data_IF_808466311042
#
_entry.id   IF_808466311042
#
_cell.length_a   1.000
_cell.length_b   1.000
_cell.length_c   1.000
_cell.angle_alpha   90.00
_cell.angle_beta   90.00
_cell.angle_gamma   90.00
#
_symmetry.space_group_name_H-M   'P 1'
#
loop_
_entity.id
_entity.type
_entity.pdbx_description
1 polymer ?
#
# COMPACT_ATOMS: atom_id res chain seq x y z
N UNK A 1 23.37 -51.58 37.13
CA UNK A 1 24.00 -50.52 35.91
C UNK A 1 22.88 -50.36 35.20
N UNK A 2 21.87 -50.84 35.09
CA UNK A 2 20.63 -50.16 34.12
C UNK A 2 20.08 -49.25 34.97
N UNK A 3 19.65 -48.43 35.93
CA UNK A 3 19.07 -47.91 36.62
C UNK A 3 19.53 -46.58 36.41
N UNK A 4 20.97 -46.17 36.33
CA UNK A 4 21.45 -44.94 35.84
C UNK A 4 21.63 -44.61 34.72
N UNK A 5 21.38 -45.48 33.39
CA UNK A 5 20.83 -45.07 32.26
C UNK A 5 19.79 -44.06 32.11
N UNK A 6 18.99 -45.10 32.54
CA UNK A 6 17.40 -44.66 32.79
C UNK A 6 17.52 -43.31 33.30
N UNK A 7 18.21 -42.92 34.40
CA UNK A 7 18.07 -41.34 34.82
C UNK A 7 18.67 -40.55 34.11
N UNK A 8 20.26 -41.14 33.64
CA UNK A 8 20.64 -40.04 32.79
C UNK A 8 19.89 -39.65 31.37
N UNK A 9 18.59 -40.44 30.80
CA UNK A 9 17.70 -40.15 29.85
C UNK A 9 16.89 -39.60 29.62
N UNK A 10 16.69 -39.84 31.41
CA UNK A 10 15.21 -38.79 31.95
C UNK A 10 15.79 -37.29 31.97
N UNK A 11 16.83 -37.04 32.34
CA UNK A 11 17.77 -36.07 32.77
C UNK A 11 17.55 -35.12 31.50
N UNK A 12 18.30 -35.80 30.06
CA UNK A 12 18.15 -35.36 28.42
C UNK A 12 17.15 -34.82 28.25
N UNK A 13 15.90 -35.58 28.62
CA UNK A 13 14.86 -35.56 28.18
C UNK A 13 14.17 -33.95 28.58
N UNK A 14 14.33 -34.10 29.56
CA UNK A 14 13.73 -32.68 30.83
C UNK A 14 14.29 -31.09 29.89
N UNK A 15 15.58 -31.39 29.13
CA UNK A 15 16.45 -30.29 28.72
C UNK A 15 15.80 -29.96 27.39
N UNK A 16 14.75 -30.44 26.81
CA UNK A 16 14.31 -29.64 25.21
C UNK A 16 13.25 -28.62 25.65
N UNK A 17 14.22 -27.65 25.79
CA UNK A 17 13.67 -26.39 25.85
C UNK A 17 12.98 -26.15 24.88
N UNK A 18 11.61 -26.30 25.01
CA UNK A 18 10.84 -25.39 23.69
C UNK A 18 11.21 -24.01 23.27
N UNK A 19 11.80 -23.91 22.50
CA UNK A 19 12.07 -22.52 22.04
C UNK A 19 11.32 -22.14 21.44
N UNK A 20 10.80 -20.72 22.37
CA UNK A 20 9.33 -19.98 21.68
C UNK A 20 9.86 -19.46 20.48
N UNK A 21 10.10 -19.78 19.35
CA UNK A 21 10.35 -19.15 18.27
C UNK A 21 8.66 -18.08 17.69
N UNK A 22 9.81 -16.61 18.32
CA UNK A 22 8.66 -16.04 17.54
C UNK A 22 8.65 -15.74 15.91
N UNK A 23 7.30 -15.86 15.33
CA UNK A 23 6.44 -16.04 14.31
C UNK A 23 6.36 -14.63 13.77
N UNK A 24 6.73 -14.24 12.94
CA UNK A 24 6.57 -12.96 12.00
C UNK A 24 5.38 -13.37 10.60
N UNK A 25 4.65 -12.60 10.48
CA UNK A 25 3.74 -12.83 9.61
C UNK A 25 3.77 -11.81 8.40
N UNK A 26 3.31 -11.86 7.36
CA UNK A 26 3.37 -11.29 6.76
C UNK A 26 1.82 -11.50 5.70
N UNK A 27 0.69 -10.59 5.38
CA UNK A 27 -0.13 -10.57 4.75
C UNK A 27 -0.53 -9.45 3.63
N UNK A 28 -0.82 -9.64 2.41
CA UNK A 28 -0.99 -9.15 1.58
C UNK A 28 -1.94 -9.01 0.88
N UNK A 29 -3.31 -7.72 0.75
CA UNK A 29 -4.55 -7.61 0.36
C UNK A 29 -4.70 -8.32 -1.05
N UNK A 30 -4.04 -7.89 -1.85
CA UNK A 30 -4.15 -8.55 -3.52
C UNK A 30 -2.58 -8.68 -3.74
N UNK A 31 -2.50 -9.63 -4.24
CA UNK A 31 -1.11 -10.34 -5.30
C UNK A 31 -1.20 -10.09 -7.09
N UNK A 32 -1.88 -9.11 -7.00
CA UNK A 32 -2.22 -8.47 -8.44
C UNK A 32 -2.85 -7.31 -8.68
N UNK A 33 -2.35 -6.06 -8.84
CA UNK A 33 -2.69 -4.70 -8.97
C UNK A 33 -2.70 -3.86 -10.08
N UNK A 34 -3.08 -2.87 -10.44
CA UNK A 34 -2.38 -1.23 -11.81
C UNK A 34 -1.49 -0.74 -11.19
N UNK A 35 -0.74 -0.05 -12.00
CA UNK A 35 0.02 0.95 -11.73
C UNK A 35 -1.07 2.38 -11.21
N UNK A 36 -0.51 2.55 -9.51
CA UNK A 36 -1.22 3.85 -9.07
C UNK A 36 -1.76 3.09 -7.85
N UNK A 37 -2.55 1.89 -8.15
CA UNK A 37 -3.64 1.21 -7.03
C UNK A 37 -2.57 1.62 -5.73
N UNK A 38 -3.32 1.21 -4.58
CA UNK A 38 -2.47 1.37 -3.24
C UNK A 38 -2.76 -0.43 -2.96
N UNK A 39 -2.11 -1.06 -2.50
CA UNK A 39 -1.47 -2.15 -1.83
C UNK A 39 -1.58 -2.47 -0.84
N UNK A 40 -2.09 -2.58 0.80
CA UNK A 40 -2.21 -3.30 1.92
C UNK A 40 -0.48 -4.57 2.17
N UNK A 41 -0.40 -3.52 2.74
CA UNK A 41 1.04 -4.75 3.22
C UNK A 41 0.50 -4.69 4.95
N UNK A 42 0.78 -6.13 5.33
CA UNK A 42 0.75 -5.98 6.94
C UNK A 42 1.86 -6.85 7.24
N UNK A 43 2.48 -6.42 8.05
CA UNK A 43 3.25 -7.22 8.77
C UNK A 43 3.51 -7.38 10.61
N UNK A 44 3.32 -8.38 11.29
CA UNK A 44 2.27 -8.50 12.74
C UNK A 44 2.89 -10.14 12.98
N UNK A 45 2.89 -9.73 14.42
CA UNK A 45 2.98 -11.42 15.04
C UNK A 45 1.57 -11.76 15.72
N UNK A 46 1.21 -12.85 15.81
CA UNK A 46 -0.19 -12.95 16.45
C UNK A 46 0.21 -13.36 18.09
N UNK A 47 1.59 -14.23 18.70
CA UNK A 47 1.49 -13.95 20.04
C UNK A 47 2.92 -13.97 20.40
N UNK A 48 3.69 -13.23 21.22
CA UNK A 48 5.09 -13.88 21.70
C UNK A 48 4.97 -12.58 23.30
N UNK A 49 5.93 -13.71 24.67
CA UNK A 49 6.25 -13.12 25.32
C UNK A 49 7.51 -12.15 25.31
N UNK A 50 7.81 -12.18 24.01
CA UNK A 50 8.86 -10.88 23.76
C UNK A 50 8.60 -9.93 23.95
N UNK A 51 9.48 -8.72 23.72
CA UNK A 51 9.04 -7.33 23.71
C UNK A 51 9.15 -7.47 22.22
N UNK A 52 8.65 -6.12 20.93
CA UNK A 52 8.94 -6.72 19.54
C UNK A 52 8.90 -4.88 19.14
N UNK A 53 9.67 -4.53 18.56
CA UNK A 53 9.52 -2.99 17.77
C UNK A 53 9.68 -3.27 16.40
N UNK A 54 8.65 -2.32 15.79
CA UNK A 54 8.74 -2.53 14.28
C UNK A 54 8.56 -1.08 13.66
N UNK A 55 10.38 -0.92 13.31
CA UNK A 55 10.47 0.46 12.83
C UNK A 55 9.52 0.86 11.59
N UNK A 56 9.73 2.17 11.16
CA UNK A 56 9.50 2.74 10.04
C UNK A 56 10.17 2.33 8.95
N UNK A 57 9.68 1.94 7.88
CA UNK A 57 10.04 1.59 6.48
C UNK A 57 10.36 2.89 6.10
N UNK A 58 11.75 3.21 5.51
CA UNK A 58 12.02 3.87 4.45
C UNK A 58 12.45 3.23 3.28
N UNK A 59 12.18 4.10 2.44
CA UNK A 59 11.99 3.34 0.48
C UNK A 59 12.95 4.71 0.11
N UNK A 60 14.00 4.76 -0.82
CA UNK A 60 14.46 5.39 -1.72
C UNK A 60 14.82 4.51 -2.91
N UNK A 61 13.35 4.67 -3.48
CA UNK A 61 13.04 3.64 -4.89
C UNK A 61 11.96 4.70 -6.07
N UNK A 62 12.39 4.90 -7.13
CA UNK A 62 11.15 5.35 -8.10
C UNK A 62 9.88 4.32 -8.45
N UNK A 63 10.69 3.47 -8.36
CA UNK A 63 9.88 2.35 -8.60
C UNK A 63 8.36 2.09 -7.79
N UNK A 64 8.53 2.23 -6.30
CA UNK A 64 7.70 1.61 -5.13
C UNK A 64 7.95 2.83 -4.12
N UNK A 65 6.77 3.67 -3.55
CA UNK A 65 6.45 4.40 -2.93
C UNK A 65 5.43 3.75 -1.42
N UNK A 66 5.82 4.51 -0.02
CA UNK A 66 5.12 4.05 0.61
C UNK A 66 4.08 5.24 1.13
N UNK A 67 2.85 4.96 1.03
CA UNK A 67 1.92 5.61 0.90
C UNK A 67 1.82 6.30 2.72
N UNK A 68 1.43 5.62 3.03
CA UNK A 68 1.02 5.37 5.08
C UNK A 68 1.60 4.14 5.89
N UNK A 69 1.86 4.20 6.90
CA UNK A 69 2.46 3.28 7.50
C UNK A 69 2.24 3.63 9.17
N UNK A 70 1.24 2.35 9.14
CA UNK A 70 0.42 2.87 10.84
C UNK A 70 0.90 1.63 11.58
N UNK A 71 0.99 1.68 12.92
CA UNK A 71 0.88 0.58 14.25
C UNK A 71 -0.16 -0.03 13.96
N UNK A 72 -0.03 -1.57 14.09
CA UNK A 72 -0.94 -2.27 14.06
C UNK A 72 -0.94 -2.53 16.15
N UNK A 73 -1.96 -2.12 16.76
CA UNK A 73 -2.56 -2.27 17.96
C UNK A 73 -3.53 -3.54 18.37
N UNK A 74 -2.91 -4.05 19.08
CA UNK A 74 -3.79 -4.99 20.07
C UNK A 74 -3.71 -4.94 21.72
N UNK A 75 -5.18 -5.09 22.67
CA UNK A 75 -4.41 -5.02 23.57
C UNK A 75 -3.60 -3.81 24.05
N UNK A 76 -3.86 -2.78 23.86
CA UNK A 76 -2.61 -1.78 23.69
C UNK A 76 -0.68 -1.62 23.65
N UNK A 77 -0.58 -2.88 23.14
CA UNK A 77 0.20 -3.46 22.42
C UNK A 77 0.54 -3.48 21.02
N UNK A 78 1.96 -2.84 20.47
CA UNK A 78 1.90 -2.93 19.10
C UNK A 78 2.51 -4.16 18.56
N UNK A 79 1.55 -4.63 17.91
CA UNK A 79 1.70 -6.19 17.48
C UNK A 79 2.52 -6.08 16.53
N UNK A 80 2.39 -5.36 15.31
CA UNK A 80 2.66 -5.27 13.89
C UNK A 80 2.45 -3.83 13.31
N UNK A 81 3.17 -3.45 11.83
CA UNK A 81 2.74 -1.99 11.14
C UNK A 81 2.27 -3.04 9.73
N UNK A 82 1.38 -1.73 9.23
CA UNK A 82 1.13 -1.73 8.36
C UNK A 82 1.44 -0.28 7.31
N UNK A 83 1.32 -1.20 6.19
CA UNK A 83 1.89 -0.28 5.32
C UNK A 83 1.13 -0.13 4.22
N UNK A 84 0.90 0.91 3.03
CA UNK A 84 0.13 1.20 2.00
C UNK A 84 1.26 1.11 1.01
N UNK A 85 1.31 0.59 0.16
CA UNK A 85 2.54 0.48 -0.82
C UNK A 85 1.87 0.74 -1.89
N UNK A 86 2.64 1.71 -3.39
CA UNK A 86 2.41 2.09 -5.05
C UNK A 86 3.29 1.68 -5.38
N UNK A 87 2.67 1.40 -6.69
CA UNK A 87 3.52 0.45 -7.58
C UNK A 87 3.93 1.52 -8.43
N UNK A 88 4.87 2.20 -9.83
CA UNK A 88 4.79 3.45 -10.73
C UNK A 88 5.64 2.26 -11.85
N UNK A 89 5.53 1.00 -11.67
CA UNK A 89 6.13 0.50 -13.32
C UNK A 89 5.28 -0.85 -13.06
N UNK A 90 5.36 -1.67 -14.09
CA UNK A 90 4.70 -3.10 -14.64
C UNK A 90 5.69 -4.21 -14.44
N UNK A 91 5.10 -4.88 -14.19
CA UNK A 91 5.75 -6.27 -13.42
C UNK A 91 5.77 -6.93 -12.52
N UNK A 92 6.36 -7.81 -12.75
CA UNK A 92 6.75 -8.87 -11.32
C UNK A 92 7.95 -8.31 -10.07
N UNK A 93 6.87 -7.97 -9.08
CA UNK A 93 7.33 -7.37 -7.46
C UNK A 93 8.03 -8.24 -6.22
N UNK A 94 8.19 -7.62 -5.80
CA UNK A 94 8.24 -8.78 -3.94
C UNK A 94 7.99 -7.34 -3.10
N UNK A 95 7.03 -7.40 -2.24
CA UNK A 95 7.53 -7.06 -0.83
C UNK A 95 8.87 -6.50 -0.39
N UNK A 96 9.03 -4.96 -0.20
CA UNK A 96 9.96 -4.80 0.38
C UNK A 96 10.86 -5.31 1.81
N UNK A 97 12.07 -5.49 1.64
CA UNK A 97 12.73 -5.81 3.13
C UNK A 97 12.41 -5.08 4.02
N UNK A 98 11.72 -5.93 4.91
CA UNK A 98 11.19 -5.07 6.27
C UNK A 98 11.85 -5.62 7.55
N UNK A 99 12.77 -5.46 8.33
CA UNK A 99 13.53 -5.76 9.76
C UNK A 99 12.92 -6.04 10.62
N UNK A 100 12.44 -6.83 11.50
CA UNK A 100 11.64 -6.44 12.82
C UNK A 100 12.51 -6.92 13.71
N UNK A 101 12.59 -5.90 14.54
CA UNK A 101 14.01 -5.72 16.16
C UNK A 101 12.87 -6.52 17.00
N UNK A 102 13.72 -7.84 17.74
CA UNK A 102 13.34 -8.25 18.70
C UNK A 102 14.38 -7.71 19.92
N UNK A 103 13.63 -6.94 21.12
CA UNK A 103 14.25 -6.46 22.24
C UNK A 103 14.69 -7.35 23.31
N UNK A 104 15.48 -7.22 24.05
CA UNK A 104 16.03 -7.35 25.24
C UNK A 104 14.85 -6.89 26.72
N UNK A 105 14.94 -7.47 27.93
CA UNK A 105 13.99 -6.63 28.54
C UNK A 105 14.43 -5.53 28.89
N UNK A 106 15.64 -4.90 28.81
CA UNK A 106 16.12 -3.60 28.71
C UNK A 106 15.95 -2.56 27.38
N UNK A 107 15.47 -3.53 26.13
CA UNK A 107 14.75 -2.42 25.22
C UNK A 107 16.07 -2.16 24.11
N UNK A 108 17.04 -3.00 24.58
CA UNK A 108 17.92 -2.99 23.26
C UNK A 108 17.87 -4.19 22.13
N UNK A 109 18.17 -4.20 21.03
CA UNK A 109 17.73 -4.97 19.85
C UNK A 109 18.43 -6.06 20.28
N UNK A 110 18.00 -6.92 20.50
CA UNK A 110 18.77 -8.91 21.17
C UNK A 110 19.07 -8.94 19.42
N UNK A 111 18.09 -9.53 18.63
CA UNK A 111 18.03 -9.95 17.02
C UNK A 111 17.41 -8.99 16.46
N UNK A 112 17.23 -9.10 15.21
CA UNK A 112 16.19 -8.82 14.09
C UNK A 112 16.10 -10.20 13.15
N UNK A 113 14.76 -9.84 12.40
CA UNK A 113 13.97 -11.04 11.83
C UNK A 113 13.29 -10.38 10.46
N UNK A 114 13.76 -10.66 9.40
CA UNK A 114 13.84 -10.63 7.95
C UNK A 114 12.15 -11.10 7.78
N UNK A 115 11.24 -10.20 7.23
CA UNK A 115 9.73 -11.19 6.85
C UNK A 115 10.15 -11.89 5.50
N UNK A 116 8.87 -12.65 5.59
CA UNK A 116 9.08 -13.44 3.71
C UNK A 116 8.78 -12.51 2.90
N UNK A 117 9.03 -12.64 1.90
CA UNK A 117 8.76 -11.51 0.63
C UNK A 117 7.39 -11.83 0.44
N UNK A 118 6.32 -11.37 0.16
CA UNK A 118 4.85 -11.52 -0.50
C UNK A 118 5.89 -11.09 -2.25
N UNK A 119 5.10 -12.30 -3.39
CA UNK A 119 5.21 -11.46 -4.72
C UNK A 119 3.63 -10.38 -4.91
N UNK A 120 3.63 -9.59 -6.16
CA UNK A 120 2.82 -9.06 -6.24
C UNK A 120 2.55 -8.29 -7.68
N UNK A 121 1.99 -8.75 -8.90
CA UNK A 121 2.03 -8.64 -10.00
C UNK A 121 1.56 -7.17 -10.16
N UNK A 122 2.13 -6.51 -11.13
CA UNK A 122 1.24 -5.14 -11.49
C UNK A 122 1.28 -4.77 -12.87
N UNK A 123 0.31 -4.97 -13.14
CA UNK A 123 -0.47 -4.87 -14.58
C UNK A 123 -0.62 -3.71 -15.14
N UNK A 124 -0.33 -3.27 -16.41
CA UNK A 124 -1.49 -1.77 -16.82
C UNK A 124 -2.89 -2.01 -17.56
N UNK A 125 -3.00 -0.90 -16.84
CA UNK A 125 -4.73 -0.07 -16.74
C UNK A 125 -5.51 -0.71 -18.60
N UNK A 126 -4.35 -0.59 -19.05
CA UNK A 126 -4.72 -0.98 -20.75
C UNK A 126 -5.00 -2.61 -20.97
N UNK A 127 -4.41 -3.72 -19.88
CA UNK A 127 -4.47 -4.94 -20.08
C UNK A 127 -5.78 -4.97 -19.64
N UNK A 128 -6.89 -4.44 -18.91
CA UNK A 128 -7.75 -4.69 -18.50
C UNK A 128 -8.86 -4.17 -19.18
N UNK A 129 -8.77 -3.55 -20.53
CA UNK A 129 -9.56 -2.63 -21.79
C UNK A 129 -9.51 -3.85 -22.56
N UNK A 130 -11.10 -4.33 -22.28
CA UNK A 130 -11.28 -5.45 -23.71
C UNK A 130 -11.44 -4.66 -25.31
N UNK A 131 -11.43 -3.41 -25.35
CA UNK A 131 -11.84 -2.56 -26.23
C UNK A 131 -10.47 -1.82 -26.59
N UNK A 132 -9.63 -1.97 -27.59
CA UNK A 132 -8.04 -1.43 -27.48
C UNK A 132 -8.12 -0.30 -28.50
N UNK A 133 -9.59 -0.10 -29.39
CA UNK A 133 -9.94 0.79 -30.33
C UNK A 133 -9.67 2.84 -29.48
N UNK A 134 -8.51 2.84 -30.02
CA UNK A 134 -8.70 4.35 -29.90
C UNK A 134 -9.67 5.22 -30.02
N UNK A 135 -10.40 5.57 -29.56
CA UNK A 135 -11.52 6.44 -29.28
C UNK A 135 -11.56 7.73 -30.31
N UNK A 136 -11.65 7.86 -31.17
CA UNK A 136 -12.02 9.11 -32.23
C UNK A 136 -11.77 10.52 -31.26
N UNK A 137 -10.71 11.09 -31.76
CA UNK A 137 -10.82 12.70 -31.12
C UNK A 137 -11.95 13.19 -31.51
N UNK A 138 -13.08 13.40 -30.18
CA UNK A 138 -14.07 14.49 -30.64
C UNK A 138 -13.84 15.63 -31.19
N UNK A 139 -14.57 15.81 -32.73
CA UNK A 139 -13.92 17.12 -33.33
C UNK A 139 -14.25 18.38 -32.57
N UNK A 140 -13.71 19.44 -32.41
CA UNK A 140 -14.64 20.78 -32.08
C UNK A 140 -15.73 20.62 -32.18
N UNK A 141 -16.16 20.73 -30.91
CA UNK A 141 -18.01 21.00 -30.92
C UNK A 141 -18.52 22.23 -31.33
N UNK A 142 -19.62 22.64 -31.83
CA UNK A 142 -19.93 23.69 -32.59
C UNK A 142 -20.21 24.57 -31.44
N UNK A 143 -19.74 25.77 -31.49
CA UNK A 143 -20.09 27.04 -30.50
C UNK A 143 -21.26 27.41 -31.16
N UNK A 144 -22.34 27.42 -30.41
CA UNK A 144 -23.41 27.95 -30.88
C UNK A 144 -22.94 29.84 -30.50
N UNK A 145 -23.14 30.49 -31.43
CA UNK A 145 -22.76 31.71 -32.02
C UNK A 145 -23.63 32.49 -30.99
N UNK A 146 -23.13 33.01 -30.04
CA UNK A 146 -23.71 34.02 -28.78
C UNK A 146 -23.58 35.13 -29.14
N UNK A 147 -25.34 35.58 -29.86
CA UNK A 147 -26.11 36.98 -30.42
C UNK A 147 -25.60 37.91 -29.20
N UNK A 148 -24.97 38.93 -29.91
CA UNK A 148 -24.06 39.66 -28.44
C UNK A 148 -25.41 40.79 -28.31
N UNK A 149 -26.21 40.39 -27.66
CA UNK A 149 -27.59 41.15 -27.23
C UNK A 149 -27.37 42.62 -27.11
N UNK A 150 -26.14 42.91 -26.21
CA UNK A 150 -25.88 44.64 -26.11
C UNK A 150 -25.99 45.11 -27.77
N UNK A 151 -25.11 44.53 -28.79
CA UNK A 151 -25.50 44.49 -30.11
C UNK A 151 -26.68 45.11 -30.81
N UNK A 152 -27.52 44.31 -30.70
CA UNK A 152 -29.07 43.96 -31.18
C UNK A 152 -29.64 45.00 -30.83
N UNK A 153 -29.66 45.29 -29.57
CA UNK A 153 -30.23 45.99 -28.78
C UNK A 153 -30.35 47.80 -29.11
N UNK A 154 -28.86 48.46 -29.40
CA UNK A 154 -28.32 49.56 -29.84
C UNK A 154 -28.84 49.87 -31.51
N UNK A 155 -28.60 48.53 -32.10
CA UNK A 155 -29.48 48.36 -33.67
C UNK A 155 -31.24 48.80 -33.73
N UNK A 156 -31.64 48.10 -32.67
CA UNK A 156 -33.07 48.48 -32.54
C UNK A 156 -33.11 49.58 -32.41
N UNK A 157 -32.49 50.32 -30.98
CA UNK A 157 -33.08 51.92 -30.50
C UNK A 157 -32.67 52.62 -31.61
N UNK A 158 -31.54 52.71 -32.74
CA UNK A 158 -30.93 53.13 -33.49
C UNK A 158 -32.39 53.62 -34.67
N UNK A 159 -33.01 52.14 -34.97
CA UNK A 159 -34.47 51.70 -36.07
C UNK A 159 -35.18 52.83 -35.35
N UNK A 160 -35.22 52.46 -34.06
CA UNK A 160 -36.47 53.34 -33.60
C UNK A 160 -36.57 54.69 -33.36
N UNK A 161 -35.56 55.52 -32.69
CA UNK A 161 -34.84 56.63 -33.21
C UNK A 161 -35.25 57.39 -34.70
N UNK A 162 -34.54 56.72 -35.87
CA UNK A 162 -34.77 57.26 -37.11
C UNK A 162 -36.26 56.92 -37.40
N UNK A 163 -37.24 56.29 -37.07
CA UNK A 163 -38.67 55.95 -37.20
C UNK A 163 -39.48 57.69 -36.68
N UNK A 164 -38.93 57.84 -35.34
CA UNK A 164 -39.65 58.73 -34.66
C UNK A 164 -39.20 60.11 -35.11
N UNK A 165 -38.39 60.16 -35.68
CA UNK A 165 -37.54 61.33 -36.72
C UNK A 165 -38.42 61.88 -38.25
N UNK A 166 -38.99 61.12 -38.66
CA UNK A 166 -39.83 61.12 -39.86
C UNK A 166 -40.99 61.52 -39.77
#
# INVERSE_FOLDING_TARGET
MTHYRLLLVAIIINNIVFANSIKIQTEVDTSTATIGDVINWNVFTKSTSKKIDFPNLVIDNDTLSIKSQRAIIRNDDIVGRAFELTFWDTGFFYTPNYMVNVLDEKGNIQYDIETIKAPINIVSIFSKIKDNTIRPIKGPLPVKGVIPIRLTIIILLIILLSIALI
#
